data_IF_087114034725
#
_entry.id   IF_087114034725
#
_cell.length_a   1.000
_cell.length_b   1.000
_cell.length_c   1.000
_cell.angle_alpha   90.00
_cell.angle_beta   90.00
_cell.angle_gamma   90.00
#
_symmetry.space_group_name_H-M   'P 1'
#
loop_
_entity.id
_entity.type
_entity.pdbx_description
1 polymer ?
#
# COMPACT_ATOMS: atom_id res chain seq x y z
N UNK A 1 17.18 6.65 4.62
CA UNK A 1 16.41 7.67 5.21
C UNK A 1 15.07 7.57 3.61
N UNK A 2 14.12 7.41 4.83
CA UNK A 2 12.34 7.01 3.82
C UNK A 2 11.50 7.77 4.18
N UNK A 3 10.64 8.31 3.18
CA UNK A 3 9.37 9.01 3.94
C UNK A 3 8.73 8.31 4.17
N UNK A 4 8.41 9.18 5.88
CA UNK A 4 7.02 8.48 6.52
C UNK A 4 5.49 9.00 6.13
N UNK A 5 5.51 9.92 6.09
CA UNK A 5 4.97 11.00 5.98
C UNK A 5 4.72 12.41 5.63
N UNK A 6 3.52 12.99 5.05
CA UNK A 6 3.65 14.06 4.12
C UNK A 6 2.20 14.84 4.27
N UNK A 7 1.98 16.13 4.38
CA UNK A 7 0.88 16.77 5.22
C UNK A 7 0.89 18.70 5.06
N UNK A 8 0.09 19.48 3.97
CA UNK A 8 0.08 20.66 4.01
C UNK A 8 0.14 21.54 5.50
N UNK A 9 -0.18 20.88 6.22
CA UNK A 9 -0.59 21.55 7.42
C UNK A 9 0.51 21.02 8.51
N UNK A 10 1.84 22.23 9.31
CA UNK A 10 2.93 21.79 9.64
C UNK A 10 2.61 21.21 11.47
N UNK A 11 1.02 21.43 11.29
CA UNK A 11 1.18 21.14 12.92
C UNK A 11 1.08 19.76 12.65
N UNK A 12 0.43 18.86 11.96
CA UNK A 12 0.14 18.01 11.73
C UNK A 12 1.56 17.38 11.71
N UNK A 13 2.87 17.65 10.87
CA UNK A 13 3.91 17.32 10.82
C UNK A 13 4.66 17.44 12.66
N UNK A 14 4.63 18.01 12.70
CA UNK A 14 5.09 18.59 14.59
C UNK A 14 4.40 17.52 15.44
N UNK A 15 3.24 17.16 15.44
CA UNK A 15 2.46 15.92 15.97
C UNK A 15 2.89 14.79 15.81
N UNK A 16 3.54 14.27 14.10
CA UNK A 16 4.11 12.73 14.24
C UNK A 16 5.17 12.84 14.32
N UNK A 17 5.75 14.05 14.55
CA UNK A 17 7.49 13.83 14.53
C UNK A 17 7.78 14.08 16.68
N UNK A 18 6.71 14.63 17.28
CA UNK A 18 6.43 14.94 18.85
C UNK A 18 6.03 12.91 19.07
N UNK A 19 5.05 12.06 18.14
CA UNK A 19 5.13 10.47 18.66
C UNK A 19 5.69 10.04 17.93
N UNK A 20 6.96 10.04 17.23
CA UNK A 20 7.64 9.37 16.76
C UNK A 20 8.95 9.42 17.90
N UNK A 21 9.52 10.71 18.11
CA UNK A 21 10.32 11.18 19.45
C UNK A 21 9.85 10.35 20.38
N UNK A 22 8.51 10.38 21.13
CA UNK A 22 8.19 9.71 21.99
C UNK A 22 8.35 8.18 22.37
N UNK A 23 9.03 7.58 20.96
CA UNK A 23 8.87 6.39 20.55
C UNK A 23 10.50 6.31 20.36
N UNK A 24 11.25 6.22 20.54
CA UNK A 24 12.88 6.74 20.42
C UNK A 24 13.26 7.07 18.82
N UNK A 25 12.14 6.99 18.01
CA UNK A 25 12.73 6.57 16.56
C UNK A 25 13.40 8.06 15.79
N UNK A 26 14.06 8.08 15.37
CA UNK A 26 14.45 9.12 14.91
C UNK A 26 13.80 9.91 13.21
N UNK A 27 14.18 11.22 13.18
CA UNK A 27 13.33 11.87 12.03
C UNK A 27 13.61 13.04 11.97
N UNK A 28 13.45 13.51 10.78
CA UNK A 28 13.87 14.11 9.74
C UNK A 28 13.07 14.80 8.73
N UNK A 29 12.70 16.18 9.51
CA UNK A 29 11.69 16.87 8.25
C UNK A 29 12.60 17.76 7.36
N UNK A 30 11.64 17.60 6.25
CA UNK A 30 12.11 18.33 5.13
C UNK A 30 11.05 19.20 4.11
N UNK A 31 11.70 19.94 3.84
CA UNK A 31 10.11 21.27 3.05
C UNK A 31 9.42 21.92 4.21
N UNK A 32 10.36 22.07 5.44
CA UNK A 32 9.36 23.48 6.66
C UNK A 32 9.36 24.45 6.30
N UNK A 33 8.20 24.99 5.93
CA UNK A 33 8.14 26.15 5.86
C UNK A 33 8.74 27.13 7.26
N UNK A 34 9.25 28.00 6.92
CA UNK A 34 10.16 29.21 8.29
C UNK A 34 8.70 29.96 8.04
N UNK A 35 7.69 30.08 7.57
CA UNK A 35 6.65 31.03 7.95
C UNK A 35 5.36 30.23 8.00
N UNK A 36 5.18 30.77 9.69
CA UNK A 36 3.90 29.61 9.93
C UNK A 36 2.91 30.53 9.77
N UNK A 37 1.72 30.24 8.73
CA UNK A 37 0.97 30.23 7.84
C UNK A 37 -0.45 29.97 9.02
N UNK A 38 -1.21 31.19 8.54
CA UNK A 38 -2.81 30.57 9.97
C UNK A 38 -3.28 29.27 9.14
N UNK A 39 -3.20 28.36 9.66
CA UNK A 39 -4.17 26.93 9.00
C UNK A 39 -5.76 27.11 8.84
N UNK A 40 -6.19 28.28 9.48
CA UNK A 40 -7.51 28.69 9.86
C UNK A 40 -8.34 28.54 8.52
N UNK A 41 -7.50 28.94 7.21
CA UNK A 41 -8.51 28.77 5.45
C UNK A 41 -9.13 28.27 5.77
N UNK A 42 -10.29 28.43 4.92
CA UNK A 42 -11.34 27.57 4.92
C UNK A 42 -11.13 26.43 3.65
N UNK A 43 -11.67 25.42 3.32
CA UNK A 43 -11.16 24.37 2.41
C UNK A 43 -11.81 24.82 1.45
N UNK A 44 -10.56 25.62 -0.13
CA UNK A 44 -11.06 25.92 -1.27
C UNK A 44 -11.56 24.76 -1.77
N UNK A 45 -12.37 24.78 -2.58
CA UNK A 45 -12.94 23.75 -3.66
C UNK A 45 -12.74 24.13 -4.41
N UNK A 46 -11.73 25.45 -5.31
CA UNK A 46 -11.10 25.63 -6.51
C UNK A 46 -9.73 24.61 -6.74
N UNK A 47 -9.89 24.10 -7.54
CA UNK A 47 -8.57 23.12 -8.22
C UNK A 47 -7.05 24.06 -7.91
N UNK A 48 -6.39 22.99 -6.53
CA UNK A 48 -5.36 23.94 -6.00
C UNK A 48 -4.11 23.06 -7.04
N UNK A 49 -4.55 22.30 -7.95
CA UNK A 49 -3.42 21.47 -8.37
C UNK A 49 -2.28 22.99 -8.92
N UNK A 50 -2.96 23.89 -9.85
CA UNK A 50 -1.97 25.09 -10.70
C UNK A 50 -1.58 26.21 -9.67
N UNK A 51 -1.69 26.20 -8.10
CA UNK A 51 -1.42 27.02 -7.16
C UNK A 51 0.17 27.42 -7.07
N UNK A 52 0.95 27.79 -7.35
CA UNK A 52 2.63 27.70 -6.57
C UNK A 52 2.86 27.63 -5.77
N UNK A 53 3.29 26.23 -4.94
CA UNK A 53 3.29 25.64 -3.78
C UNK A 53 2.75 25.26 -2.75
N UNK A 54 1.51 24.70 -4.10
CA UNK A 54 0.41 23.76 -3.70
C UNK A 54 0.75 21.96 -4.22
N UNK A 55 1.90 21.65 -4.67
CA UNK A 55 1.97 20.56 -5.43
C UNK A 55 2.38 19.63 -3.85
N UNK A 56 2.15 17.89 -4.16
CA UNK A 56 2.49 17.56 -2.74
C UNK A 56 3.52 16.99 -2.50
N UNK A 57 4.69 17.16 -3.53
CA UNK A 57 6.23 17.41 -3.53
C UNK A 57 6.94 18.78 -2.45
N UNK A 58 6.22 20.07 -3.03
CA UNK A 58 6.65 21.06 -1.76
C UNK A 58 5.96 20.56 -0.29
N UNK A 59 5.23 20.08 -0.23
CA UNK A 59 4.80 19.88 1.15
C UNK A 59 5.59 19.92 2.24
N UNK A 60 5.49 19.71 3.52
CA UNK A 60 6.32 19.73 4.54
C UNK A 60 6.16 18.12 4.73
N UNK A 61 7.41 17.58 4.75
CA UNK A 61 7.40 15.79 5.05
C UNK A 61 8.58 15.32 6.40
N UNK A 62 7.94 14.35 7.01
CA UNK A 62 8.65 12.93 7.87
C UNK A 62 9.21 11.66 6.73
N UNK A 63 10.79 12.52 7.18
CA UNK A 63 11.22 11.10 7.21
C UNK A 63 12.21 10.50 8.18
N UNK A 64 11.90 9.13 7.99
CA UNK A 64 12.76 8.24 9.34
C UNK A 64 14.23 8.21 8.89
N UNK A 65 15.27 8.37 9.82
CA UNK A 65 16.56 8.76 9.64
C UNK A 65 16.83 7.15 9.22
N UNK A 66 16.66 6.18 9.95
CA UNK A 66 17.33 4.59 10.51
C UNK A 66 15.92 3.57 9.72
N UNK A 67 16.55 3.14 8.69
CA UNK A 67 16.05 2.30 7.86
C UNK A 67 14.72 1.17 8.82
N UNK A 68 15.93 0.58 9.63
CA UNK A 68 14.90 -0.18 10.77
C UNK A 68 14.13 0.00 11.40
N UNK A 69 14.01 1.46 11.78
CA UNK A 69 12.59 1.73 12.27
C UNK A 69 11.52 2.21 11.17
N UNK A 70 11.71 2.35 10.02
CA UNK A 70 10.57 2.49 9.46
C UNK A 70 9.32 1.71 9.46
N UNK A 71 9.91 0.35 9.72
CA UNK A 71 8.78 -0.78 10.17
C UNK A 71 7.73 -0.55 11.12
N UNK A 72 8.76 0.07 11.97
CA UNK A 72 7.78 0.35 13.83
C UNK A 72 6.83 1.45 13.36
N UNK A 73 7.84 2.75 12.56
CA UNK A 73 6.88 3.98 12.23
C UNK A 73 5.79 3.59 11.28
N UNK A 74 5.78 2.45 10.99
CA UNK A 74 4.21 2.46 10.04
C UNK A 74 3.29 1.35 10.79
N UNK A 75 3.52 1.02 11.58
CA UNK A 75 2.54 -0.01 12.47
C UNK A 75 2.15 1.28 13.47
N UNK A 76 2.91 1.89 13.49
CA UNK A 76 2.57 3.15 14.94
C UNK A 76 1.49 3.97 14.54
N UNK A 77 1.74 4.84 12.90
CA UNK A 77 0.74 5.54 11.80
C UNK A 77 -0.67 4.76 11.87
N UNK A 78 -0.62 3.62 11.37
CA UNK A 78 -1.66 3.11 11.48
C UNK A 78 -2.39 2.41 12.31
N UNK A 79 -1.67 1.91 13.49
CA UNK A 79 -2.39 1.82 14.44
C UNK A 79 -3.66 3.18 15.00
N UNK A 80 -2.70 4.71 14.87
CA UNK A 80 -3.77 5.74 14.84
C UNK A 80 -4.78 5.98 14.02
N UNK A 81 -4.74 5.12 12.76
CA UNK A 81 -5.69 5.49 11.44
C UNK A 81 -5.23 6.34 10.83
N UNK A 82 -4.35 6.86 10.84
CA UNK A 82 -3.47 8.21 9.79
C UNK A 82 -2.63 7.66 8.33
N UNK A 83 -2.56 6.12 8.44
CA UNK A 83 -2.12 5.23 7.32
C UNK A 83 -2.98 4.96 6.73
N UNK A 84 -3.95 4.95 5.47
CA UNK A 84 -4.53 4.49 4.66
C UNK A 84 -4.79 3.00 4.93
N UNK A 85 -5.63 2.22 5.49
CA UNK A 85 -5.88 0.94 5.86
C UNK A 85 -6.16 -0.04 4.33
N UNK A 86 -4.78 -0.47 4.05
CA UNK A 86 -4.75 -1.43 3.01
C UNK A 86 -5.90 -2.46 3.46
N UNK A 87 -7.10 -1.80 2.17
CA UNK A 87 -7.97 -3.06 1.62
C UNK A 87 -7.63 -4.04 1.28
N UNK A 88 -7.74 -5.40 2.02
CA UNK A 88 -7.00 -6.18 1.64
C UNK A 88 -5.89 -7.10 2.65
N UNK A 89 -5.66 -6.15 3.34
CA UNK A 89 -4.37 -6.83 3.95
C UNK A 89 -4.43 -8.20 4.57
N UNK A 90 -5.49 -8.79 5.84
CA UNK A 90 -5.49 -9.86 5.62
C UNK A 90 -5.55 -10.77 4.80
N UNK A 91 -6.79 -10.51 3.21
CA UNK A 91 -6.58 -11.18 2.60
C UNK A 91 -4.77 -11.66 1.93
N UNK A 92 -4.27 -10.71 2.16
CA UNK A 92 -2.85 -10.70 1.67
C UNK A 92 -1.80 -11.66 2.73
N UNK A 93 -2.17 -11.20 3.41
CA UNK A 93 -1.30 -12.13 4.63
C UNK A 93 -1.90 -13.62 4.65
N UNK A 94 -2.66 -14.01 4.43
CA UNK A 94 -3.85 -15.07 3.97
C UNK A 94 -2.98 -15.94 3.07
N UNK A 95 -3.37 -15.19 1.61
CA UNK A 95 -2.27 -15.63 0.62
C UNK A 95 -0.95 -15.83 0.82
N UNK A 96 -0.21 -14.69 1.42
CA UNK A 96 1.53 -15.31 1.48
C UNK A 96 1.47 -16.35 2.81
N UNK A 97 0.70 -16.82 3.56
CA UNK A 97 0.98 -17.62 4.32
C UNK A 97 -0.44 -18.43 4.67
N UNK A 98 -0.63 -19.05 3.48
CA UNK A 98 -2.48 -20.12 3.06
C UNK A 98 -1.92 -21.21 4.44
N UNK A 99 -3.25 -21.51 5.28
CA UNK A 99 -3.36 -22.54 6.36
C UNK A 99 -3.49 -23.91 4.95
N UNK A 100 -3.04 -25.03 6.45
CA UNK A 100 -2.38 -26.42 5.32
C UNK A 100 -3.93 -26.72 4.21
N UNK A 101 -5.11 -26.18 5.49
CA UNK A 101 -6.24 -26.72 4.29
C UNK A 101 -6.65 -25.95 3.23
N UNK A 102 -6.06 -24.21 2.92
CA UNK A 102 -6.14 -23.30 1.63
C UNK A 102 -5.41 -23.94 1.10
N UNK A 103 -4.35 -24.39 1.15
CA UNK A 103 -3.44 -25.53 0.58
C UNK A 103 -3.64 -25.98 -0.92
N UNK A 104 -4.46 -27.28 0.00
CA UNK A 104 -4.94 -28.63 -0.41
C UNK A 104 -6.08 -27.96 -1.32
N UNK A 105 -6.89 -26.76 -0.84
CA UNK A 105 -7.99 -26.31 -1.68
C UNK A 105 -7.92 -26.52 -3.39
N UNK A 106 -6.47 -25.10 -2.98
CA UNK A 106 -5.73 -24.47 -4.30
C UNK A 106 -5.21 -25.83 -5.04
N UNK A 107 -4.73 -26.71 -4.21
CA UNK A 107 -3.85 -28.09 -5.41
C UNK A 107 -5.16 -28.70 -6.07
N UNK A 108 -6.02 -28.90 -5.02
CA UNK A 108 -7.32 -30.24 -5.97
C UNK A 108 -7.93 -29.25 -6.55
N UNK A 109 -8.31 -27.48 -6.68
CA UNK A 109 -8.53 -27.11 -7.69
C UNK A 109 -7.68 -26.62 -9.11
N UNK A 110 -6.66 -26.95 -8.94
CA UNK A 110 -5.38 -26.86 -10.27
C UNK A 110 -5.68 -28.21 -10.53
N UNK A 111 -5.32 -29.20 -9.97
CA UNK A 111 -5.68 -30.71 -10.49
C UNK A 111 -6.58 -30.72 -11.17
N UNK A 112 -8.36 -30.84 -10.87
CA UNK A 112 -9.13 -30.49 -11.01
C UNK A 112 -9.20 -29.66 -13.20
N UNK A 113 -8.49 -28.74 -12.81
CA UNK A 113 -8.57 -27.71 -14.13
C UNK A 113 -7.42 -28.56 -15.16
N UNK A 114 -6.39 -29.00 -14.39
CA UNK A 114 -5.77 -29.65 -15.70
C UNK A 114 -6.09 -31.29 -16.03
N UNK A 115 -7.08 -31.56 -15.58
CA UNK A 115 -7.87 -33.28 -15.60
C UNK A 115 -9.12 -32.78 -16.39
N UNK A 116 -9.56 -31.59 -16.78
CA UNK A 116 -10.93 -31.02 -17.58
C UNK A 116 -10.01 -30.80 -19.05
N UNK A 117 -8.97 -30.45 -18.71
CA UNK A 117 -7.85 -29.67 -20.07
C UNK A 117 -8.09 -31.00 -20.90
N UNK A 118 -7.06 -31.70 -20.09
CA UNK A 118 -7.12 -32.96 -20.61
C UNK A 118 -7.81 -33.65 -21.44
N UNK A 119 -9.26 -33.88 -20.79
CA UNK A 119 -10.56 -34.48 -21.34
C UNK A 119 -10.41 -33.87 -22.13
N UNK A 120 -10.04 -32.31 -22.39
CA UNK A 120 -10.97 -31.52 -23.26
C UNK A 120 -9.82 -31.15 -24.37
N UNK A 121 -8.58 -31.66 -24.90
CA UNK A 121 -7.58 -31.81 -25.81
C UNK A 121 -7.74 -33.49 -26.45
N UNK A 122 -8.14 -34.04 -25.24
CA UNK A 122 -8.49 -35.61 -26.01
C UNK A 122 -9.83 -35.37 -26.89
N UNK A 123 -11.00 -35.15 -26.50
CA UNK A 123 -11.77 -34.88 -27.73
C UNK A 123 -11.28 -33.88 -28.57
N UNK A 124 -10.65 -32.68 -28.53
CA UNK A 124 -10.58 -32.13 -29.68
C UNK A 124 -9.64 -32.79 -30.77
N UNK A 125 -8.72 -33.93 -30.14
CA UNK A 125 -7.96 -34.76 -30.88
C UNK A 125 -9.17 -35.92 -31.70
N UNK A 126 -10.07 -36.41 -30.65
CA UNK A 126 -11.15 -37.01 -31.53
C UNK A 126 -12.28 -36.66 -32.24
N UNK A 127 -12.01 -36.01 -32.42
CA UNK A 127 -13.01 -34.55 -33.19
C UNK A 127 -12.33 -34.17 -34.60
N UNK A 128 -10.94 -34.18 -34.28
CA UNK A 128 -10.01 -34.32 -35.99
C UNK A 128 -9.49 -35.35 -36.27
N UNK A 129 -9.64 -36.39 -35.42
CA UNK A 129 -9.47 -37.80 -36.18
C UNK A 129 -10.85 -38.25 -37.09
N UNK A 130 -12.26 -37.85 -36.09
CA UNK A 130 -13.36 -38.28 -37.22
C UNK A 130 -13.42 -37.36 -38.47
N UNK A 131 -13.00 -36.14 -38.34
CA UNK A 131 -12.78 -35.28 -39.49
C UNK A 131 -12.45 -35.50 -40.74
N UNK A 132 -11.32 -37.14 -40.86
CA UNK A 132 -10.19 -37.14 -41.38
C UNK A 132 -9.17 -36.13 -41.80
N UNK A 133 -8.94 -34.78 -40.96
CA UNK A 133 -7.75 -33.89 -40.99
C UNK A 133 -6.35 -34.43 -40.29
N UNK A 134 -6.13 -35.49 -40.34
CA UNK A 134 -4.71 -36.42 -40.32
C UNK A 134 -5.00 -38.21 -40.29
#
# INVERSE_FOLDING_TARGET
MRQLYTSPRQENIDRVVALMTEQGIETKVMNRSNWNRPTYQRFSYTHRDNQPGNERESWPQVWICHADDYTQARVLLRGLGIEPTTRHAEELAAARDPSPAARRKYTVARVRRIVLLAIGAVFVLAMLRSLHLF
#
